data_IF_543297297409
#
_entry.id   IF_543297297409
#
_cell.length_a   1.000
_cell.length_b   1.000
_cell.length_c   1.000
_cell.angle_alpha   90.00
_cell.angle_beta   90.00
_cell.angle_gamma   90.00
#
_symmetry.space_group_name_H-M   'P 1'
#
loop_
_entity.id
_entity.type
_entity.pdbx_description
1 polymer ?
#
# COMPACT_ATOMS: atom_id res chain seq x y z
N UNK A 1 -3.74 -24.19 6.14
CA UNK A 1 -2.84 -23.65 5.04
C UNK A 1 -2.31 -24.30 3.88
N UNK A 2 -2.05 -24.70 2.61
CA UNK A 2 -1.07 -24.99 1.82
C UNK A 2 0.16 -24.36 2.29
N UNK A 3 1.12 -24.68 1.93
CA UNK A 3 2.27 -24.37 2.21
C UNK A 3 2.37 -22.84 1.41
N UNK A 4 1.59 -22.92 -0.27
CA UNK A 4 1.73 -21.37 -0.90
C UNK A 4 1.17 -20.60 -0.45
N UNK A 5 0.28 -20.99 0.49
CA UNK A 5 -0.83 -20.16 1.15
C UNK A 5 0.12 -19.45 2.23
N UNK A 6 0.44 -19.75 2.97
CA UNK A 6 1.48 -19.45 4.00
C UNK A 6 2.69 -18.54 3.40
N UNK A 7 3.40 -18.96 2.61
CA UNK A 7 4.35 -18.15 1.82
C UNK A 7 3.61 -16.70 1.62
N UNK A 8 2.81 -16.74 0.44
CA UNK A 8 1.80 -15.71 0.42
C UNK A 8 1.34 -15.29 1.87
N UNK A 9 0.97 -15.43 2.54
CA UNK A 9 0.78 -14.69 4.03
C UNK A 9 1.86 -13.89 4.41
N UNK A 10 2.88 -14.70 4.58
CA UNK A 10 3.84 -13.86 5.32
C UNK A 10 4.76 -12.89 4.07
N UNK A 11 4.36 -13.39 2.99
CA UNK A 11 5.03 -12.22 1.80
C UNK A 11 4.26 -10.63 1.90
N UNK A 12 3.02 -11.17 2.24
CA UNK A 12 1.72 -9.38 2.09
C UNK A 12 2.51 -9.33 3.44
N UNK A 13 2.48 -9.97 5.04
CA UNK A 13 2.50 -9.44 6.26
C UNK A 13 3.62 -9.03 6.12
N UNK A 14 4.90 -9.14 6.02
CA UNK A 14 6.55 -8.07 5.83
C UNK A 14 6.21 -7.63 4.64
N UNK A 15 5.75 -7.43 3.55
CA UNK A 15 5.52 -5.99 2.97
C UNK A 15 5.17 -4.79 3.33
N UNK A 16 3.72 -5.15 3.55
CA UNK A 16 2.66 -3.98 4.54
C UNK A 16 3.73 -3.75 5.99
N UNK A 17 4.10 -4.63 6.64
CA UNK A 17 4.84 -4.18 7.86
C UNK A 17 5.94 -2.93 7.50
N UNK A 18 6.47 -3.45 6.14
CA UNK A 18 8.00 -2.72 6.25
C UNK A 18 7.63 -1.43 5.34
N UNK A 19 6.62 -1.56 4.31
CA UNK A 19 6.23 -0.32 3.73
C UNK A 19 5.53 0.80 4.72
N UNK A 20 5.00 0.25 5.81
CA UNK A 20 4.48 1.17 6.51
C UNK A 20 5.39 1.56 7.70
N UNK A 21 6.26 0.75 7.95
CA UNK A 21 7.67 1.33 8.71
C UNK A 21 8.00 2.53 7.87
N UNK A 22 8.18 2.29 6.18
CA UNK A 22 9.03 3.33 5.80
C UNK A 22 8.25 4.73 5.58
N UNK A 23 6.99 4.49 5.67
CA UNK A 23 5.83 6.05 5.75
C UNK A 23 6.53 6.44 7.26
N UNK A 24 6.95 6.32 7.95
CA UNK A 24 7.60 6.64 9.59
C UNK A 24 8.91 7.27 8.99
N UNK A 25 9.84 6.41 8.23
CA UNK A 25 11.17 6.49 8.70
C UNK A 25 12.05 7.58 6.82
N UNK A 26 11.07 7.62 6.06
CA UNK A 26 10.99 8.30 5.55
C UNK A 26 10.22 8.86 4.49
N UNK A 27 8.96 9.30 4.99
CA UNK A 27 8.12 9.87 4.39
C UNK A 27 8.00 10.82 3.10
N UNK A 28 8.99 11.48 3.12
CA UNK A 28 9.27 12.29 2.17
C UNK A 28 9.11 12.09 0.41
N UNK A 29 8.92 10.79 -0.31
CA UNK A 29 8.56 10.19 -1.24
C UNK A 29 7.24 10.27 -1.41
N UNK A 30 6.43 9.86 -0.14
CA UNK A 30 4.95 9.35 -0.26
C UNK A 30 4.01 10.49 -0.08
N UNK A 31 4.60 11.37 0.77
CA UNK A 31 3.91 12.70 0.65
C UNK A 31 4.01 13.51 -0.48
N UNK A 32 4.73 13.29 -1.48
CA UNK A 32 5.39 13.87 -3.15
C UNK A 32 4.05 13.42 -3.70
N UNK A 33 3.47 12.00 -3.36
CA UNK A 33 2.43 11.21 -4.12
C UNK A 33 0.95 11.43 -3.72
N UNK A 34 0.71 11.88 -2.44
CA UNK A 34 -0.81 12.79 -2.04
C UNK A 34 -1.00 13.70 -3.10
N UNK A 35 -1.78 13.49 -3.47
CA UNK A 35 -3.17 14.65 -4.23
C UNK A 35 -3.15 15.81 -3.42
N UNK A 36 -2.54 16.86 -4.31
CA UNK A 36 -2.86 18.44 -3.60
C UNK A 36 -4.21 18.89 -3.20
N UNK A 37 -5.12 18.24 -3.79
CA UNK A 37 -6.47 18.46 -3.02
C UNK A 37 -6.65 17.80 -1.98
N UNK A 38 -6.02 16.99 -1.29
CA UNK A 38 -6.04 16.47 0.21
C UNK A 38 -5.48 17.34 0.91
N UNK A 39 -6.03 17.71 2.24
CA UNK A 39 -5.50 18.35 3.04
C UNK A 39 -4.30 17.74 4.40
N UNK A 40 -3.13 18.14 4.66
CA UNK A 40 -2.21 17.42 5.26
C UNK A 40 -1.59 16.06 5.27
N UNK A 41 -1.10 16.29 4.05
CA UNK A 41 -0.18 15.15 3.27
C UNK A 41 1.02 13.94 4.04
N UNK A 42 1.02 14.89 5.00
CA UNK A 42 2.01 14.10 5.94
C UNK A 42 0.98 13.01 6.96
N UNK A 43 0.46 13.54 7.78
CA UNK A 43 -0.61 13.04 8.36
C UNK A 43 -1.56 12.02 8.03
N UNK A 44 -2.00 11.94 6.53
CA UNK A 44 -2.59 10.85 5.94
C UNK A 44 -1.39 10.00 5.45
N UNK A 45 -0.28 10.40 5.25
CA UNK A 45 1.07 8.96 5.10
C UNK A 45 1.44 8.91 6.32
N UNK A 46 1.34 9.01 7.14
CA UNK A 46 1.50 8.11 8.83
C UNK A 46 0.04 7.45 9.12
N UNK A 47 -1.10 7.98 8.97
CA UNK A 47 -2.42 7.28 8.81
C UNK A 47 -2.32 6.03 8.30
N UNK A 48 -1.97 6.38 6.88
CA UNK A 48 -2.17 4.87 5.98
C UNK A 48 -0.93 3.69 6.31
N UNK A 49 0.80 4.52 6.75
CA UNK A 49 1.63 3.70 7.46
C UNK A 49 0.96 2.64 8.87
N UNK A 50 0.50 3.40 9.57
CA UNK A 50 -0.35 2.96 10.43
C UNK A 50 -0.88 1.91 10.19
N UNK A 51 -1.78 1.98 9.39
CA UNK A 51 -2.99 0.85 9.05
C UNK A 51 -2.19 -0.14 8.34
N UNK A 52 -0.99 0.19 7.47
CA UNK A 52 -0.98 -0.78 6.89
C UNK A 52 0.14 -1.62 7.73
N UNK A 53 0.69 -1.37 8.80
CA UNK A 53 1.73 -2.39 10.01
C UNK A 53 0.55 -2.64 11.09
N UNK A 54 -0.84 -2.30 10.88
CA UNK A 54 -2.04 -3.00 12.22
C UNK A 54 -2.14 -3.91 10.92
N UNK A 55 -2.67 -4.08 9.46
CA UNK A 55 -3.03 -4.83 8.45
C UNK A 55 -2.07 -5.82 8.54
N UNK A 56 -0.73 -5.95 8.30
CA UNK A 56 0.04 -6.72 7.89
C UNK A 56 0.27 -7.84 9.20
N UNK A 57 0.59 -6.78 10.69
CA UNK A 57 0.67 -7.79 11.98
C UNK A 57 -0.46 -8.33 12.21
N UNK A 58 -2.06 -8.05 11.80
CA UNK A 58 -3.62 -8.65 11.91
C UNK A 58 -3.88 -9.95 10.76
N UNK A 59 -2.96 -9.77 9.71
CA UNK A 59 -2.95 -10.93 8.96
C UNK A 59 -2.10 -12.56 9.74
N UNK A 60 -0.99 -12.14 10.51
CA UNK A 60 -0.41 -13.26 10.79
C UNK A 60 -1.47 -13.59 12.53
N UNK A 61 -2.64 -13.23 12.59
CA UNK A 61 -3.68 -13.58 13.53
C UNK A 61 -4.68 -14.23 13.15
N UNK A 62 -4.75 -15.78 12.84
CA UNK A 62 -5.75 -15.88 12.34
C UNK A 62 -7.15 -15.48 12.52
N UNK A 63 -7.53 -15.46 13.98
CA UNK A 63 -8.52 -14.32 14.62
C UNK A 63 -8.82 -13.10 13.83
N UNK A 64 -7.92 -12.39 13.50
CA UNK A 64 -8.04 -11.14 13.10
C UNK A 64 -7.82 -10.99 11.52
N UNK A 65 -7.37 -12.12 11.31
CA UNK A 65 -7.18 -12.30 9.44
C UNK A 65 -7.98 -12.02 8.38
N UNK A 66 -9.37 -12.47 8.93
CA UNK A 66 -10.64 -11.77 7.21
C UNK A 66 -10.56 -10.40 8.18
N UNK A 67 -10.19 -9.24 9.00
CA UNK A 67 -10.63 -7.87 9.42
C UNK A 67 -9.18 -7.16 8.79
N UNK A 68 -8.15 -8.19 9.24
CA UNK A 68 -7.26 -7.22 8.47
C UNK A 68 -6.86 -7.42 6.61
N UNK A 69 -7.61 -8.55 6.75
CA UNK A 69 -7.71 -8.45 5.15
C UNK A 69 -8.40 -7.43 4.59
N UNK A 70 -9.79 -7.20 5.17
CA UNK A 70 -10.76 -6.15 4.86
C UNK A 70 -10.39 -4.79 5.00
N UNK A 71 -9.30 -4.76 5.73
CA UNK A 71 -8.73 -3.31 6.26
C UNK A 71 -7.57 -3.12 5.13
N UNK A 72 -6.80 -3.82 4.88
CA UNK A 72 -5.82 -3.61 4.02
C UNK A 72 -6.59 -3.05 2.41
N UNK A 73 -7.42 -4.18 2.20
CA UNK A 73 -8.31 -3.91 0.77
C UNK A 73 -8.83 -2.18 1.02
N UNK A 74 -9.64 -2.30 1.44
CA UNK A 74 -10.25 -0.58 1.91
C UNK A 74 -8.90 0.05 1.91
N UNK A 75 -7.78 0.22 2.49
CA UNK A 75 -6.72 0.83 2.71
C UNK A 75 -6.20 1.02 1.25
N UNK A 76 -6.00 -0.01 0.08
CA UNK A 76 -5.86 0.18 -0.94
C UNK A 76 -6.27 0.98 -1.44
N UNK A 77 -7.73 0.77 -1.01
CA UNK A 77 -8.60 1.22 -2.48
C UNK A 77 -8.42 2.81 -1.95
N UNK A 78 -8.28 3.54 -0.96
CA UNK A 78 -7.81 4.77 -0.56
C UNK A 78 -7.32 5.39 -0.58
N UNK A 79 -6.02 4.60 -1.01
CA UNK A 79 -4.21 5.68 -1.87
C UNK A 79 -4.55 5.13 -2.62
N UNK A 80 -5.60 4.43 -3.63
CA UNK A 80 -5.64 4.28 -5.14
C UNK A 80 -5.49 5.69 -6.21
N UNK A 81 -6.36 6.81 -5.55
CA UNK A 81 -5.87 8.12 -6.05
C UNK A 81 -4.73 8.79 -6.20
N UNK A 82 -3.54 8.07 -5.23
CA UNK A 82 -2.34 8.61 -5.34
C UNK A 82 -1.22 7.64 -6.52
N UNK A 83 -1.92 6.57 -6.58
CA UNK A 83 -1.39 5.96 -8.13
C UNK A 83 -1.89 6.86 -9.39
N UNK A 84 -3.08 7.00 -9.16
CA UNK A 84 -3.66 8.00 -10.21
C UNK A 84 -3.49 9.21 -10.69
N UNK A 85 -2.92 10.12 -9.06
CA UNK A 85 -2.18 11.48 -9.65
C UNK A 85 -0.38 10.80 -9.66
N UNK A 86 -0.05 10.03 -9.27
CA UNK A 86 1.47 9.55 -10.31
C UNK A 86 1.64 9.36 -11.38
N UNK A 87 0.24 9.36 -12.05
CA UNK A 87 0.14 8.92 -13.47
C UNK A 87 -0.25 10.25 -14.03
N UNK A 88 -1.28 10.97 -13.73
CA UNK A 88 -1.27 12.07 -14.59
C UNK A 88 -0.54 12.94 -14.21
N UNK A 89 -0.19 13.47 -13.16
CA UNK A 89 0.80 14.73 -12.87
C UNK A 89 2.54 14.39 -13.36
N UNK A 90 2.79 12.86 -13.80
CA UNK A 90 3.94 12.07 -13.92
C UNK A 90 4.84 12.57 -12.45
N UNK A 91 4.44 12.73 -11.51
CA UNK A 91 4.99 12.92 -10.45
C UNK A 91 5.87 11.33 -9.97
N UNK A 92 7.15 11.00 -9.79
CA UNK A 92 7.60 10.40 -8.69
C UNK A 92 7.88 10.33 -7.52
N UNK A 93 8.45 8.97 -6.86
CA UNK A 93 8.69 9.32 -5.55
C UNK A 93 10.01 9.68 -5.38
N UNK A 94 10.98 9.81 -6.49
CA UNK A 94 12.43 10.46 -6.47
C UNK A 94 12.21 11.16 -7.43
N UNK A 95 12.62 12.50 -7.63
CA UNK A 95 12.87 13.28 -8.37
C UNK A 95 13.95 13.06 -9.53
N UNK A 96 15.09 12.95 -8.75
CA UNK A 96 16.37 12.19 -9.61
C UNK A 96 15.78 10.96 -10.35
N UNK A 97 15.34 10.40 -9.68
CA UNK A 97 14.70 8.81 -10.62
C UNK A 97 13.60 8.64 -10.88
N UNK A 98 13.39 9.55 -12.06
CA UNK A 98 11.66 9.73 -12.49
C UNK A 98 11.53 8.18 -12.83
N UNK A 99 9.69 7.80 -12.97
CA UNK A 99 9.34 6.26 -12.87
C UNK A 99 8.49 6.23 -14.77
N UNK A 100 9.58 5.78 -15.24
CA UNK A 100 8.55 5.52 -17.02
C UNK A 100 7.07 5.25 -16.88
N UNK A 101 6.75 6.16 -17.81
CA UNK A 101 4.81 5.93 -17.80
C UNK A 101 4.40 5.22 -17.88
N UNK A 102 5.14 4.01 -18.87
CA UNK A 102 4.49 2.76 -18.87
C UNK A 102 4.43 1.83 -17.71
N UNK A 103 5.51 2.01 -16.97
CA UNK A 103 5.30 1.69 -15.68
C UNK A 103 4.48 2.21 -14.54
N UNK A 104 4.17 3.62 -14.34
CA UNK A 104 3.05 4.24 -14.11
C UNK A 104 1.69 3.49 -14.03
N UNK A 105 1.62 3.25 -15.81
CA UNK A 105 0.37 2.69 -16.16
C UNK A 105 0.07 1.37 -15.35
N UNK A 106 1.40 0.45 -15.46
CA UNK A 106 0.93 -1.00 -14.82
C UNK A 106 1.11 -0.81 -13.03
N UNK A 107 1.25 0.09 -12.49
CA UNK A 107 0.63 -0.16 -11.12
C UNK A 107 -0.34 0.09 -10.85
N UNK A 108 -0.92 0.31 -11.54
CA UNK A 108 -2.77 0.52 -11.77
C UNK A 108 -3.22 -1.14 -11.89
N UNK A 109 -3.01 -1.74 -12.64
CA UNK A 109 -3.39 -3.00 -12.68
C UNK A 109 -2.52 -4.05 -11.00
N UNK A 110 -1.40 -3.39 -10.86
CA UNK A 110 -0.59 -4.21 -9.84
C UNK A 110 -0.96 -4.40 -8.29
N UNK A 111 -1.84 -2.77 -8.23
CA UNK A 111 -2.81 -2.42 -7.46
C UNK A 111 -3.49 -3.78 -7.03
N UNK A 112 -4.92 -3.57 -8.03
CA UNK A 112 -5.44 -4.68 -8.15
C UNK A 112 -5.47 -5.96 -7.54
N UNK A 113 -3.53 -6.44 -8.01
CA UNK A 113 -3.59 -8.04 -7.54
C UNK A 113 -2.90 -8.31 -6.61
N UNK A 114 -2.95 -6.60 -5.52
CA UNK A 114 -3.00 -6.93 -4.37
C UNK A 114 -3.94 -6.50 -3.24
N UNK A 115 -5.47 -6.31 -3.90
CA UNK A 115 -7.17 -6.43 -3.16
C UNK A 115 -6.68 -7.68 -3.61
N UNK A 116 -6.84 -8.60 -4.42
CA UNK A 116 -7.15 -9.64 -4.78
C UNK A 116 -6.32 -10.91 -3.63
N UNK A 117 -4.97 -10.26 -3.66
CA UNK A 117 -3.73 -11.14 -2.66
C UNK A 117 -4.82 -11.36 -1.21
N UNK A 118 -5.02 -9.75 -0.87
CA UNK A 118 -5.44 -9.80 0.04
C UNK A 118 -6.48 -9.94 0.56
N UNK A 119 -7.72 -10.41 -0.03
CA UNK A 119 -8.91 -10.80 -0.65
C UNK A 119 -9.03 -12.28 -0.29
N UNK A 120 -7.80 -13.09 -0.61
CA UNK A 120 -7.48 -14.74 -0.27
C UNK A 120 -7.54 -15.11 0.86
N UNK A 121 -7.54 -14.04 1.66
CA UNK A 121 -6.59 -14.46 3.19
C UNK A 121 -8.35 -13.91 4.28
N UNK A 122 -9.17 -13.60 3.46
CA UNK A 122 -10.91 -13.35 3.85
C UNK A 122 -11.42 -14.39 4.47
#
# INVERSE_FOLDING_TARGET
MPAVQLIALWALAIAMVGIGVLHFVRPKPFVRIVPKYLPAPLALVYISGFFEILGGLGLLVPATRPWAAWGLIALYIAVFPANIYMLTDNISLDPKKPIPRWALWLRLPFQLLFIVWAYWFT
#
